data_IF_494806427356
#
_entry.id   IF_494806427356
#
_cell.length_a   1.000
_cell.length_b   1.000
_cell.length_c   1.000
_cell.angle_alpha   90.00
_cell.angle_beta   90.00
_cell.angle_gamma   90.00
#
_symmetry.space_group_name_H-M   'P 1'
#
loop_
_entity.id
_entity.type
_entity.pdbx_description
1 polymer ?
#
# COMPACT_ATOMS: atom_id res chain seq x y z
N UNK A 1 16.28 -23.44 -50.32
CA UNK A 1 15.65 -21.89 -49.86
C UNK A 1 14.71 -22.61 -48.70
N UNK A 2 16.23 -22.08 -47.15
CA UNK A 2 15.80 -22.86 -45.90
C UNK A 2 15.14 -21.53 -45.75
N UNK A 3 13.80 -21.03 -44.84
CA UNK A 3 13.29 -20.18 -44.02
C UNK A 3 13.67 -20.50 -43.10
N UNK A 4 14.91 -19.38 -42.53
CA UNK A 4 15.17 -19.44 -40.99
C UNK A 4 13.64 -18.83 -40.12
N UNK A 5 13.01 -19.84 -39.74
CA UNK A 5 11.66 -19.21 -38.60
C UNK A 5 12.26 -18.75 -37.27
N UNK A 6 12.62 -17.51 -37.34
CA UNK A 6 13.84 -16.77 -36.38
C UNK A 6 11.89 -16.97 -35.16
N UNK A 7 11.55 -17.87 -34.99
CA UNK A 7 10.70 -18.26 -33.09
C UNK A 7 10.85 -17.29 -32.52
N UNK A 8 10.29 -15.49 -32.55
CA UNK A 8 10.72 -14.54 -31.54
C UNK A 8 10.40 -15.08 -30.40
N UNK A 9 11.37 -15.24 -29.14
CA UNK A 9 11.38 -15.80 -28.07
C UNK A 9 10.17 -14.67 -27.60
N UNK A 10 9.40 -15.34 -26.69
CA UNK A 10 8.01 -14.50 -25.77
C UNK A 10 8.72 -13.74 -24.68
N UNK A 11 8.84 -12.28 -24.73
CA UNK A 11 9.34 -11.91 -23.72
C UNK A 11 9.20 -12.40 -22.31
N UNK A 12 10.21 -12.07 -21.45
CA UNK A 12 9.50 -12.76 -20.29
C UNK A 12 8.73 -12.16 -19.73
N UNK A 13 7.82 -13.11 -18.91
CA UNK A 13 6.59 -12.61 -18.08
C UNK A 13 6.92 -11.73 -17.06
N UNK A 14 8.34 -11.35 -16.58
CA UNK A 14 8.45 -10.77 -15.31
C UNK A 14 10.00 -9.68 -15.77
N UNK A 15 9.47 -8.90 -15.98
CA UNK A 15 10.69 -7.85 -16.09
C UNK A 15 10.51 -6.45 -15.42
N UNK A 16 11.73 -6.37 -14.49
CA UNK A 16 11.71 -4.70 -14.04
C UNK A 16 12.45 -3.54 -14.56
N UNK A 17 11.57 -3.04 -15.34
CA UNK A 17 11.85 -1.64 -16.40
C UNK A 17 12.73 -0.49 -15.30
N UNK A 18 13.83 -0.15 -15.91
CA UNK A 18 14.30 1.50 -15.11
C UNK A 18 13.08 2.22 -14.77
N UNK A 19 12.01 2.33 -15.63
CA UNK A 19 10.84 3.17 -14.86
C UNK A 19 10.14 2.67 -14.06
N UNK A 20 10.08 1.61 -13.64
CA UNK A 20 9.27 0.81 -12.96
C UNK A 20 10.09 1.52 -11.55
N UNK A 21 11.23 1.77 -10.66
CA UNK A 21 12.37 1.91 -9.96
C UNK A 21 11.53 3.28 -8.88
N UNK A 22 10.33 4.35 -9.94
CA UNK A 22 9.94 5.39 -9.16
C UNK A 22 8.64 4.98 -8.41
N UNK A 23 7.84 3.90 -8.45
CA UNK A 23 7.06 2.87 -7.65
C UNK A 23 7.85 2.64 -6.46
N UNK A 24 9.13 1.97 -6.51
CA UNK A 24 9.70 1.56 -4.98
C UNK A 24 10.03 2.48 -4.71
N UNK A 25 10.41 3.21 -5.05
CA UNK A 25 10.86 5.13 -4.55
C UNK A 25 9.62 5.30 -3.78
N UNK A 26 8.64 5.38 -4.51
CA UNK A 26 7.35 6.40 -3.76
C UNK A 26 6.92 5.16 -2.26
N UNK A 27 6.97 3.68 -2.88
CA UNK A 27 6.46 3.15 -1.27
C UNK A 27 7.22 3.01 -0.64
N UNK A 28 8.70 3.02 -1.00
CA UNK A 28 9.89 3.12 0.57
C UNK A 28 9.73 4.68 0.79
N UNK A 29 9.54 5.87 0.23
CA UNK A 29 8.92 7.41 0.84
C UNK A 29 7.59 7.15 1.82
N UNK A 30 6.43 6.18 1.60
CA UNK A 30 5.70 6.03 2.17
C UNK A 30 5.82 5.52 3.59
N UNK A 31 6.67 4.13 3.82
CA UNK A 31 7.33 3.61 4.60
C UNK A 31 8.02 4.66 5.35
N UNK A 32 9.04 5.21 4.82
CA UNK A 32 9.63 5.94 5.56
C UNK A 32 8.93 7.43 6.37
N UNK A 33 8.25 7.84 5.83
CA UNK A 33 6.82 8.54 6.55
C UNK A 33 5.99 8.17 7.77
N UNK A 34 5.46 7.18 7.30
CA UNK A 34 4.44 6.32 8.52
C UNK A 34 5.25 5.76 9.08
N UNK A 35 6.82 5.42 9.01
CA UNK A 35 7.69 5.17 10.20
C UNK A 35 7.95 6.23 11.06
N UNK A 36 8.90 7.23 10.47
CA UNK A 36 8.89 8.49 11.02
C UNK A 36 7.74 9.41 12.05
N UNK A 37 6.60 9.61 11.12
CA UNK A 37 5.52 9.84 12.04
C UNK A 37 5.40 9.24 13.22
N UNK A 38 4.78 8.01 12.95
CA UNK A 38 4.72 6.91 14.55
C UNK A 38 5.55 6.87 15.47
N UNK A 39 6.94 7.41 15.09
CA UNK A 39 8.44 7.68 16.11
C UNK A 39 8.05 8.88 16.60
N UNK A 40 8.18 9.86 15.79
CA UNK A 40 7.65 11.17 16.51
C UNK A 40 6.18 10.93 17.60
N UNK A 41 5.27 10.76 17.32
CA UNK A 41 3.91 10.26 18.23
C UNK A 41 4.38 9.48 19.29
N UNK A 42 5.27 8.55 19.07
CA UNK A 42 5.76 7.68 20.30
C UNK A 42 6.48 7.96 21.38
N UNK A 43 7.42 9.42 20.39
CA UNK A 43 8.38 10.52 21.62
C UNK A 43 7.26 11.62 21.83
N UNK A 44 6.62 12.39 21.36
CA UNK A 44 5.95 13.23 22.09
C UNK A 44 4.60 13.72 22.22
N UNK A 45 3.87 12.27 22.24
CA UNK A 45 2.45 12.03 22.51
C UNK A 45 2.46 11.17 23.66
N UNK A 46 2.17 10.67 25.23
CA UNK A 46 1.47 9.91 25.61
C UNK A 46 0.34 8.80 25.28
N UNK A 47 0.70 7.50 25.70
CA UNK A 47 -0.28 6.44 25.65
C UNK A 47 -1.66 6.94 26.01
N UNK A 48 -2.76 7.13 25.42
CA UNK A 48 -4.23 7.84 25.44
C UNK A 48 -4.14 9.22 25.62
N UNK A 49 -3.59 9.90 25.52
CA UNK A 49 -3.87 10.96 25.29
C UNK A 49 -4.20 11.46 23.89
N UNK A 50 -4.95 13.05 23.66
CA UNK A 50 -4.95 13.31 22.53
C UNK A 50 -5.41 15.06 22.65
N UNK A 51 -5.17 15.47 21.11
CA UNK A 51 -4.37 16.61 21.11
C UNK A 51 -5.27 17.56 20.10
N UNK A 52 -6.01 18.38 20.02
CA UNK A 52 -6.62 18.77 19.28
C UNK A 52 -5.73 19.74 17.99
N UNK A 53 -6.03 19.47 16.68
CA UNK A 53 -4.78 20.20 16.00
C UNK A 53 -5.63 21.52 15.45
N UNK A 54 -6.83 20.92 14.12
CA UNK A 54 -7.71 21.64 13.86
C UNK A 54 -8.98 20.66 13.77
N UNK A 55 -10.00 21.32 14.02
CA UNK A 55 -11.43 20.70 14.08
C UNK A 55 -11.69 20.22 12.19
N UNK A 56 -11.92 18.94 12.26
CA UNK A 56 -12.19 17.83 13.17
C UNK A 56 -10.98 17.04 13.77
N UNK A 57 -10.06 17.54 12.93
CA UNK A 57 -8.63 16.40 13.63
C UNK A 57 -7.75 16.78 14.68
N UNK A 58 -7.84 15.49 15.23
CA UNK A 58 -7.42 15.45 16.53
C UNK A 58 -5.67 14.08 16.38
N UNK A 59 -4.31 14.42 17.02
CA UNK A 59 -3.69 13.37 16.93
C UNK A 59 -3.60 13.06 18.49
N UNK A 60 -4.07 11.72 18.23
CA UNK A 60 -3.90 10.68 19.45
C UNK A 60 -2.54 9.90 19.38
N UNK A 61 -2.17 8.89 20.71
CA UNK A 61 -1.92 8.21 20.59
C UNK A 61 -2.39 6.70 21.04
N UNK A 62 -2.66 5.83 20.75
CA UNK A 62 -3.23 4.83 20.47
C UNK A 62 -2.67 3.31 19.51
N UNK A 63 -2.50 2.39 20.16
CA UNK A 63 -2.01 1.08 19.43
C UNK A 63 -3.28 0.35 19.46
N UNK A 64 -2.83 -0.51 17.98
CA UNK A 64 -3.72 -1.30 17.60
C UNK A 64 -3.23 -2.47 17.40
N UNK A 65 -3.76 -3.99 18.09
CA UNK A 65 -3.49 -4.84 18.08
C UNK A 65 -4.02 -6.17 16.92
N UNK A 66 -5.49 -4.96 16.39
CA UNK A 66 -6.23 -5.63 15.55
C UNK A 66 -6.53 -5.09 14.49
N UNK A 67 -7.43 -5.01 13.31
CA UNK A 67 -7.96 -4.40 12.34
C UNK A 67 -8.46 -3.33 13.20
N UNK A 68 -9.11 -2.42 11.95
CA UNK A 68 -9.94 -1.05 12.34
C UNK A 68 -11.43 -1.48 12.62
N UNK A 69 -11.48 -0.80 13.65
CA UNK A 69 -12.96 -1.10 14.40
C UNK A 69 -12.81 -2.02 15.76
N UNK A 70 -11.68 -2.18 16.01
CA UNK A 70 -11.20 -3.25 17.35
C UNK A 70 -11.45 -4.36 17.04
N UNK A 71 -11.51 -4.82 15.18
CA UNK A 71 -11.85 -6.43 15.07
C UNK A 71 -10.66 -7.46 15.01
N UNK A 72 -10.42 -8.28 15.51
CA UNK A 72 -9.64 -8.96 15.66
C UNK A 72 -8.55 -8.76 16.33
N UNK A 73 -8.88 -8.51 17.76
CA UNK A 73 -8.07 -8.16 18.29
C UNK A 73 -7.15 -9.25 18.79
N UNK A 74 -6.39 -9.20 19.11
CA UNK A 74 -4.64 -10.28 19.61
C UNK A 74 -4.46 -10.52 18.04
N UNK A 75 -5.06 -11.14 17.13
CA UNK A 75 -4.58 -11.95 15.66
C UNK A 75 -3.55 -11.09 15.10
N UNK A 76 -2.93 -10.01 15.32
CA UNK A 76 -1.40 -9.98 14.94
C UNK A 76 -0.91 -10.80 14.15
N UNK A 77 -0.62 -12.12 14.35
CA UNK A 77 0.29 -13.05 13.59
C UNK A 77 -0.67 -13.03 12.11
N UNK A 78 -2.12 -13.32 12.14
CA UNK A 78 -2.81 -13.42 11.23
C UNK A 78 -2.85 -11.88 10.35
N UNK A 79 -2.71 -11.57 11.00
CA UNK A 79 -2.99 -9.86 9.87
C UNK A 79 -1.57 -9.59 9.83
N UNK A 80 -0.15 -9.98 10.17
CA UNK A 80 1.19 -9.94 9.54
C UNK A 80 1.27 -11.46 8.36
N UNK A 81 0.28 -12.30 8.49
CA UNK A 81 0.40 -13.22 7.38
C UNK A 81 -0.50 -12.71 6.01
N UNK A 82 -1.32 -12.01 6.09
CA UNK A 82 -2.46 -11.59 5.40
C UNK A 82 -1.60 -10.11 4.49
N UNK A 83 -1.36 -9.80 5.35
CA UNK A 83 -0.07 -8.33 4.52
C UNK A 83 0.92 -9.08 3.92
N UNK A 84 1.52 -9.82 4.76
CA UNK A 84 3.05 -10.19 3.38
C UNK A 84 1.90 -11.29 2.27
N UNK A 85 0.98 -11.69 2.11
CA UNK A 85 0.60 -12.54 1.13
C UNK A 85 0.17 -11.16 0.23
N UNK A 86 -1.04 -10.70 0.87
CA UNK A 86 -1.71 -9.07 -0.19
C UNK A 86 0.23 -8.23 -0.88
N UNK A 87 1.46 -7.84 0.00
CA UNK A 87 2.29 -7.32 -0.63
C UNK A 87 2.72 -8.40 -1.94
N UNK A 88 2.68 -9.92 -1.38
CA UNK A 88 3.41 -10.87 -2.58
C UNK A 88 2.17 -10.77 -4.09
N UNK A 89 1.35 -10.40 -3.68
CA UNK A 89 0.12 -10.24 -4.64
C UNK A 89 0.48 -8.72 -5.78
N UNK A 90 0.50 -7.68 -4.76
CA UNK A 90 1.06 -6.39 -5.16
C UNK A 90 2.23 -6.33 -6.14
N UNK A 91 2.91 -7.59 -5.67
CA UNK A 91 4.58 -7.31 -6.63
C UNK A 91 4.39 -8.16 -7.63
N UNK A 92 3.53 -9.32 -7.71
CA UNK A 92 3.62 -10.04 -8.76
C UNK A 92 2.89 -9.24 -9.80
N UNK A 93 1.64 -8.19 -9.38
CA UNK A 93 1.00 -7.55 -10.36
C UNK A 93 1.62 -6.44 -11.01
N UNK A 94 2.48 -5.79 -9.88
CA UNK A 94 3.48 -4.27 -10.41
C UNK A 94 4.30 -4.93 -11.39
N UNK A 95 5.21 -5.98 -11.13
CA UNK A 95 6.14 -6.43 -12.23
C UNK A 95 5.45 -6.98 -13.03
N UNK A 96 4.30 -7.50 -13.69
CA UNK A 96 3.69 -7.90 -14.87
C UNK A 96 3.70 -6.92 -15.73
N UNK A 97 4.37 -7.36 -17.07
CA UNK A 97 4.35 -6.30 -18.09
C UNK A 97 2.89 -5.92 -18.95
N UNK A 98 1.93 -6.50 -18.68
CA UNK A 98 0.51 -7.00 -18.80
C UNK A 98 0.10 -6.06 -18.39
N UNK A 99 0.33 -5.07 -17.34
CA UNK A 99 -0.39 -4.22 -16.23
C UNK A 99 0.17 -2.92 -16.37
N UNK A 100 0.09 -2.44 -17.29
CA UNK A 100 1.52 -1.19 -17.62
C UNK A 100 0.50 0.23 -17.45
N UNK A 101 -0.93 0.41 -16.40
CA UNK A 101 -1.63 1.20 -16.28
C UNK A 101 -0.91 2.23 -15.18
N UNK A 102 -0.65 3.44 -15.50
CA UNK A 102 -0.15 4.31 -14.30
C UNK A 102 -0.72 4.35 -13.48
N UNK A 103 -1.74 4.80 -13.13
CA UNK A 103 -2.56 5.21 -12.43
C UNK A 103 -2.50 3.76 -11.31
N UNK A 104 -3.03 2.67 -11.95
CA UNK A 104 -2.67 1.30 -11.46
C UNK A 104 -1.60 0.96 -10.56
N UNK A 105 -0.66 1.04 -11.22
CA UNK A 105 0.68 0.97 -10.40
C UNK A 105 1.04 2.19 -9.43
N UNK A 106 0.36 3.03 -9.51
CA UNK A 106 0.71 4.09 -8.53
C UNK A 106 -0.33 4.15 -6.97
N UNK A 107 -1.43 3.35 -7.34
CA UNK A 107 -2.59 3.00 -6.47
C UNK A 107 -1.79 1.94 -5.72
N UNK A 108 -1.17 0.77 -6.09
CA UNK A 108 -0.17 -0.30 -6.00
C UNK A 108 0.93 0.09 -5.13
N UNK A 109 2.12 0.74 -5.42
CA UNK A 109 2.68 1.53 -4.78
C UNK A 109 2.85 1.98 -3.75
N UNK A 110 1.35 2.87 -3.33
CA UNK A 110 1.18 3.07 -2.03
C UNK A 110 0.21 2.24 -1.21
N UNK A 111 -0.46 1.01 -1.68
CA UNK A 111 -0.68 0.04 -1.15
C UNK A 111 0.83 -0.66 -0.47
N UNK A 112 1.88 -0.71 -1.46
CA UNK A 112 2.84 -1.53 -0.73
C UNK A 112 3.24 -1.16 0.28
N UNK A 113 4.02 0.36 0.26
CA UNK A 113 4.29 1.07 0.71
C UNK A 113 3.71 1.15 2.67
N UNK A 114 2.03 1.24 2.87
CA UNK A 114 1.74 1.35 3.83
C UNK A 114 1.27 -0.17 4.16
N UNK A 115 1.18 -0.87 3.45
CA UNK A 115 1.88 -2.24 4.06
C UNK A 115 2.48 -2.86 4.42
N UNK A 116 3.90 -2.24 4.20
CA UNK A 116 4.98 -2.41 4.84
C UNK A 116 5.41 -2.15 5.53
N UNK A 117 4.63 -0.44 6.25
CA UNK A 117 4.85 0.63 7.16
C UNK A 117 4.00 0.01 8.65
N UNK A 118 2.81 -1.24 8.52
CA UNK A 118 2.16 -1.65 9.31
C UNK A 118 2.69 -3.05 9.81
N UNK A 119 3.25 -3.77 8.77
CA UNK A 119 3.75 -4.77 9.00
C UNK A 119 5.01 -5.10 9.99
N UNK A 120 6.09 -3.52 9.54
CA UNK A 120 7.13 -3.72 10.47
C UNK A 120 6.67 -3.54 11.83
N UNK A 121 5.66 -2.34 12.14
CA UNK A 121 5.28 -2.23 13.65
C UNK A 121 4.61 -3.28 14.29
N UNK A 122 3.66 -4.14 13.29
CA UNK A 122 3.20 -5.67 13.76
C UNK A 122 4.73 -6.89 14.23
N UNK A 123 5.68 -6.60 13.24
CA UNK A 123 6.82 -7.72 13.24
C UNK A 123 7.74 -7.00 15.31
N UNK A 124 7.80 -6.00 14.70
CA UNK A 124 8.39 -5.18 16.10
C UNK A 124 7.74 -5.16 17.31
N UNK A 125 6.74 -4.94 17.48
CA UNK A 125 6.21 -4.99 18.53
C UNK A 125 4.58 -4.86 19.18
N UNK A 126 4.18 -6.02 17.65
CA UNK A 126 3.16 -7.01 17.76
C UNK A 126 1.85 -6.14 17.57
N UNK A 127 2.20 -4.54 17.52
CA UNK A 127 0.57 -3.56 17.48
C UNK A 127 1.10 -2.59 16.72
N UNK A 128 0.40 -2.04 15.99
CA UNK A 128 0.09 -0.66 14.93
C UNK A 128 0.40 0.65 16.12
N UNK A 129 0.85 1.55 15.79
CA UNK A 129 0.55 2.74 16.27
C UNK A 129 -0.50 3.66 15.02
N UNK A 130 -1.83 4.43 15.69
CA UNK A 130 -2.42 5.16 15.41
C UNK A 130 -2.41 6.49 16.11
N UNK A 131 -2.63 7.59 14.85
CA UNK A 131 -2.33 9.05 15.29
C UNK A 131 -3.54 10.22 14.95
N UNK A 132 -3.87 9.58 13.61
CA UNK A 132 -5.02 10.53 13.06
C UNK A 132 -6.33 10.09 13.86
N UNK A 133 -7.18 10.91 14.03
CA UNK A 133 -8.33 10.74 14.68
C UNK A 133 -9.53 12.08 14.03
N UNK A 134 -10.70 11.23 13.91
CA UNK A 134 -11.23 12.43 13.32
C UNK A 134 -12.76 11.57 13.75
N UNK A 135 -14.16 12.87 14.17
CA UNK A 135 -15.30 11.79 14.45
C UNK A 135 -15.59 10.64 14.49
N UNK A 136 -16.50 9.59 15.14
CA UNK A 136 -16.92 8.26 14.41
C UNK A 136 -16.09 7.54 13.47
N UNK A 137 -14.87 7.58 13.42
CA UNK A 137 -13.90 6.70 12.58
C UNK A 137 -12.89 6.26 13.95
N UNK A 138 -12.26 5.16 13.33
CA UNK A 138 -11.34 4.66 13.88
C UNK A 138 -10.02 5.41 14.07
N UNK A 139 -9.42 5.52 15.31
CA UNK A 139 -7.55 6.06 14.75
C UNK A 139 -7.02 5.30 13.40
N UNK A 140 -6.07 5.61 12.80
CA UNK A 140 -5.85 5.95 11.88
C UNK A 140 -4.13 5.72 11.37
N UNK A 141 -3.12 5.71 10.33
CA UNK A 141 -1.99 6.13 10.52
C UNK A 141 -1.77 6.44 9.13
N UNK A 142 -0.38 7.11 8.48
CA UNK A 142 0.00 7.22 7.27
C UNK A 142 -0.08 6.19 6.40
N UNK A 143 0.38 4.90 6.68
CA UNK A 143 0.31 3.22 6.01
C UNK A 143 -1.23 3.09 5.86
N UNK A 144 -2.34 3.41 6.50
CA UNK A 144 -4.05 3.45 6.45
C UNK A 144 -4.15 4.01 5.64
N UNK A 145 -4.17 5.39 5.40
CA UNK A 145 -4.01 6.38 4.17
C UNK A 145 -3.56 6.08 3.04
N UNK A 146 -2.71 5.81 3.00
CA UNK A 146 -1.62 5.08 1.73
C UNK A 146 -2.74 4.04 1.17
N UNK A 147 -2.84 2.81 1.87
CA UNK A 147 -3.38 1.67 1.32
C UNK A 147 -4.69 2.31 1.06
N UNK A 148 -5.65 3.13 1.78
CA UNK A 148 -6.88 3.30 1.16
C UNK A 148 -6.91 4.33 -0.05
N UNK A 149 -6.35 5.21 -0.28
CA UNK A 149 -5.98 6.00 -1.39
C UNK A 149 -5.51 5.41 -2.33
N UNK A 150 -4.52 3.90 -2.45
CA UNK A 150 -4.30 3.06 -3.04
C UNK A 150 -5.38 2.23 -3.38
N UNK A 151 -6.62 1.77 -2.60
CA UNK A 151 -7.63 0.91 -3.32
C UNK A 151 -8.18 2.09 -3.93
N UNK A 152 -8.75 2.93 -3.56
CA UNK A 152 -9.49 4.09 -4.61
C UNK A 152 -9.01 4.47 -5.63
N UNK A 153 -7.62 4.62 -5.87
CA UNK A 153 -7.01 4.88 -7.42
C UNK A 153 -7.25 3.44 -8.03
N UNK A 154 -6.69 2.26 -7.97
CA UNK A 154 -7.15 1.26 -7.91
C UNK A 154 -8.91 0.89 -8.92
N UNK A 155 -9.48 1.24 -7.97
CA UNK A 155 -11.15 1.00 -8.15
C UNK A 155 -11.37 2.37 -9.23
N UNK A 156 -10.96 3.39 -9.06
CA UNK A 156 -11.16 4.91 -9.95
C UNK A 156 -10.71 4.07 -11.81
N UNK A 157 -9.03 3.28 -11.69
CA UNK A 157 -8.46 2.83 -12.74
C UNK A 157 -9.41 1.89 -13.38
N UNK A 158 -9.88 0.82 -12.80
CA UNK A 158 -10.46 -0.14 -13.31
C UNK A 158 -12.30 0.43 -13.84
N UNK A 159 -12.66 0.90 -13.10
CA UNK A 159 -13.95 1.75 -13.39
C UNK A 159 -14.08 2.56 -14.68
N UNK A 160 -13.18 3.45 -14.91
CA UNK A 160 -13.05 4.08 -15.76
C UNK A 160 -11.47 4.25 -16.69
N UNK A 161 -11.35 3.52 -17.37
CA UNK A 161 -10.24 2.47 -18.38
C UNK A 161 -10.50 2.58 -19.05
N UNK A 162 -10.92 3.40 -20.35
CA UNK A 162 -11.34 3.21 -21.29
C UNK A 162 -10.60 2.91 -22.73
N UNK A 163 -9.17 2.35 -22.52
CA UNK A 163 -8.41 1.79 -23.48
C UNK A 163 -9.05 1.00 -24.89
N UNK A 164 -9.43 1.90 -25.55
CA UNK A 164 -9.96 0.79 -26.51
C UNK A 164 -8.93 -0.77 -26.51
N UNK A 165 -9.84 -1.81 -26.35
CA UNK A 165 -9.52 -3.13 -27.35
C UNK A 165 -9.22 -2.91 -28.68
N UNK A 166 -7.50 -3.24 -29.05
CA UNK A 166 -6.93 -3.30 -30.29
C UNK A 166 -7.99 -3.69 -31.04
N UNK A 167 -8.82 -3.10 -31.48
CA UNK A 167 -9.49 -3.55 -33.28
C UNK A 167 -8.28 -4.32 -33.68
N UNK A 168 -8.93 -6.07 -33.84
CA UNK A 168 -7.99 -6.75 -34.88
C UNK A 168 -7.96 -6.40 -36.03
N UNK A 169 -7.27 -6.11 -36.51
CA UNK A 169 -6.73 -5.52 -38.50
C UNK A 169 -7.29 -6.59 -39.04
N UNK A 170 -8.07 -6.23 -39.54
CA UNK A 170 -8.72 -7.83 -40.49
C UNK A 170 -7.79 -7.87 -42.22
#
# INVERSE_FOLDING_TARGET
>A
MHDVNTSAAAPPRFAIRPRDGWFLALALAIVGLDQATKWVIREAVERGEAHAVVWPLKIVHVTNSGAAFGLFQGAGPLLALTSILGMGAILVYLFNPGFAHPLMRLGLALMLGGAVGNLIDRVAKGEVVDFLKVPNWPAFNVADSAITIGVLLLIWAVMFDTTPDPTPEN
#
